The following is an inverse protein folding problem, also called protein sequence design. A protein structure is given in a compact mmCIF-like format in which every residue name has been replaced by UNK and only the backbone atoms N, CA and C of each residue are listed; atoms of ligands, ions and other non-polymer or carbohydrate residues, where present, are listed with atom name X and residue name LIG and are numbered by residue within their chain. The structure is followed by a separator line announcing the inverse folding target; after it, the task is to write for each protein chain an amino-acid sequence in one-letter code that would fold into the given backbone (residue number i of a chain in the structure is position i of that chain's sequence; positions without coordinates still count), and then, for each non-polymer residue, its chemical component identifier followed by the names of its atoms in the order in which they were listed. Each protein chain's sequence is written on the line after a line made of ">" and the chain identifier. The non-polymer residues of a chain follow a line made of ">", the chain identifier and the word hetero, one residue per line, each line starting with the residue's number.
data_IF_565957303350
#
_entry.id   IF_565957303350
#
_cell.length_a   1.000
_cell.length_b   1.000
_cell.length_c   1.000
_cell.angle_alpha   90.00
_cell.angle_beta   90.00
_cell.angle_gamma   90.00
#
_symmetry.space_group_name_H-M   'P 1'
#
loop_
_entity.id
_entity.type
_entity.pdbx_description
1 polymer ?
#
# COMPACT_ATOMS: atom_id res chain seq x y z
N UNK A 1 31.15 -39.22 24.69
CA UNK A 1 31.28 -38.39 24.24
C UNK A 1 29.64 -38.28 23.28
N UNK A 2 28.54 -38.05 23.20
CA UNK A 2 27.55 -38.06 22.71
C UNK A 2 26.37 -37.63 23.95
N UNK A 3 26.94 -35.80 24.42
CA UNK A 3 25.59 -35.84 25.39
C UNK A 3 25.38 -34.09 25.13
N UNK A 4 26.64 -33.79 24.26
CA UNK A 4 26.49 -32.14 23.76
C UNK A 4 25.85 -31.81 22.18
N UNK A 5 25.54 -32.03 21.45
CA UNK A 5 24.79 -32.37 20.50
C UNK A 5 23.43 -31.53 20.17
N UNK A 6 22.78 -32.05 21.25
CA UNK A 6 21.48 -31.58 21.27
C UNK A 6 20.97 -30.37 21.78
N UNK A 7 21.91 -29.35 22.57
CA UNK A 7 21.37 -27.98 22.61
C UNK A 7 21.68 -27.28 21.73
N UNK A 8 21.86 -27.46 20.75
CA UNK A 8 23.00 -26.24 19.56
C UNK A 8 21.29 -26.02 18.49
N UNK A 9 20.55 -27.12 18.36
CA UNK A 9 20.11 -27.23 17.35
C UNK A 9 18.44 -26.18 17.74
N UNK A 10 18.06 -26.07 19.23
CA UNK A 10 16.74 -25.34 19.79
C UNK A 10 17.12 -23.92 19.94
N UNK A 11 18.50 -23.50 20.17
CA UNK A 11 18.49 -22.02 19.82
C UNK A 11 18.53 -21.25 17.96
N UNK A 12 18.45 -22.08 17.02
CA UNK A 12 18.36 -21.84 15.38
C UNK A 12 16.82 -21.51 15.68
N UNK A 13 15.65 -21.70 15.99
CA UNK A 13 14.53 -21.83 15.80
C UNK A 13 13.95 -20.45 16.62
N UNK A 14 14.44 -19.61 17.26
CA UNK A 14 13.59 -18.64 18.42
C UNK A 14 13.95 -17.27 17.39
N UNK A 15 14.89 -17.21 16.28
CA UNK A 15 15.01 -15.99 15.70
C UNK A 15 14.52 -15.56 14.07
N UNK A 16 13.18 -16.98 13.64
CA UNK A 16 12.93 -16.42 12.87
C UNK A 16 10.74 -15.88 13.07
N UNK A 17 11.02 -15.73 14.48
CA UNK A 17 9.17 -15.30 14.87
C UNK A 17 9.30 -13.49 14.55
N UNK A 18 10.37 -12.43 14.68
CA UNK A 18 10.21 -11.47 14.93
C UNK A 18 10.00 -10.51 13.42
N UNK A 19 10.50 -11.32 12.46
CA UNK A 19 10.01 -10.60 10.62
C UNK A 19 9.02 -10.59 10.72
N UNK A 20 7.67 -11.57 10.54
CA UNK A 20 6.54 -12.19 10.12
C UNK A 20 5.45 -10.93 10.86
N UNK A 21 5.48 -10.03 11.97
CA UNK A 21 4.78 -9.14 12.67
C UNK A 21 4.77 -8.17 11.86
N UNK A 22 5.85 -7.17 11.56
CA UNK A 22 5.84 -6.27 10.36
C UNK A 22 5.60 -5.93 8.79
N UNK A 23 5.27 -6.76 8.46
CA UNK A 23 4.59 -7.17 7.19
C UNK A 23 2.71 -7.47 6.95
N UNK A 24 1.96 -7.67 8.25
CA UNK A 24 0.77 -8.13 8.04
C UNK A 24 -0.27 -6.67 8.45
N UNK A 25 -1.06 -6.23 8.31
CA UNK A 25 -1.74 -5.26 8.19
C UNK A 25 -3.15 -5.76 8.33
N UNK A 26 -4.52 -5.34 9.27
CA UNK A 26 -6.19 -5.71 8.59
C UNK A 26 -6.96 -4.49 8.50
N UNK A 27 -7.24 -4.66 7.04
CA UNK A 27 -7.92 -3.74 6.64
C UNK A 27 -9.61 -3.50 6.88
N UNK A 28 -10.05 -3.10 7.71
CA UNK A 28 -11.36 -2.88 8.60
C UNK A 28 -12.31 -2.51 7.33
N UNK A 29 -13.47 -2.73 7.99
CA UNK A 29 -14.67 -2.00 7.30
C UNK A 29 -14.83 -0.61 8.11
N UNK A 30 -14.97 0.10 7.23
CA UNK A 30 -15.28 1.32 8.02
C UNK A 30 -15.74 2.73 6.76
N UNK A 31 -16.21 4.02 7.23
CA UNK A 31 -17.42 4.68 6.46
C UNK A 31 -16.31 5.18 5.14
N UNK A 32 -17.32 5.43 4.30
CA UNK A 32 -16.27 6.11 2.38
C UNK A 32 -16.12 7.39 3.62
N UNK A 33 -15.22 7.79 2.46
CA UNK A 33 -14.52 9.20 2.48
C UNK A 33 -15.37 10.12 1.08
N UNK A 34 -14.69 11.09 1.36
CA UNK A 34 -14.45 12.39 0.35
C UNK A 34 -13.13 12.46 -0.52
N UNK A 35 -12.62 12.02 -1.56
CA UNK A 35 -11.68 12.01 -2.13
C UNK A 35 -11.43 13.21 -2.70
N UNK A 36 -10.84 14.78 -1.59
CA UNK A 36 -10.63 15.88 -1.62
C UNK A 36 -9.30 16.06 -1.49
N UNK A 37 -8.21 15.34 -0.64
CA UNK A 37 -7.25 15.23 -0.33
C UNK A 37 -7.08 16.55 0.78
N UNK A 38 -8.34 16.45 1.57
CA UNK A 38 -8.93 16.98 3.09
C UNK A 38 -9.24 15.81 3.82
N UNK A 39 -8.27 15.29 5.08
CA UNK A 39 -8.46 14.59 5.81
C UNK A 39 -9.37 14.98 6.78
N UNK A 40 -10.91 14.93 6.96
CA UNK A 40 -11.74 15.55 7.83
C UNK A 40 -11.66 14.98 9.04
N UNK A 41 -12.22 15.52 9.93
CA UNK A 41 -12.24 14.85 11.77
C UNK A 41 -13.61 13.78 11.48
N UNK A 42 -12.62 12.80 11.92
CA UNK A 42 -13.99 11.17 11.86
C UNK A 42 -14.70 11.04 10.82
N UNK A 43 -13.67 11.50 9.69
CA UNK A 43 -13.44 10.40 8.27
C UNK A 43 -12.75 9.40 8.38
N UNK A 44 -11.20 9.61 9.04
CA UNK A 44 -10.21 8.36 8.90
C UNK A 44 -9.94 7.93 10.30
N UNK A 45 -10.96 8.22 11.62
CA UNK A 45 -11.01 7.76 12.66
C UNK A 45 -11.03 5.93 13.26
N UNK A 46 -12.27 5.35 12.12
CA UNK A 46 -11.89 4.11 12.16
C UNK A 46 -11.18 3.40 11.28
N UNK A 47 -9.87 4.10 10.27
CA UNK A 47 -9.22 3.30 9.62
C UNK A 47 -7.35 2.73 10.83
N UNK A 48 -7.35 1.58 9.78
CA UNK A 48 -5.84 1.04 10.05
C UNK A 48 -4.92 2.24 9.56
N UNK A 49 -3.36 2.18 10.60
CA UNK A 49 -2.21 3.33 9.89
C UNK A 49 -1.34 2.19 10.09
N UNK A 50 -0.36 3.17 9.12
CA UNK A 50 0.99 3.11 8.95
C UNK A 50 2.05 3.89 8.96
N UNK A 51 3.43 3.39 9.19
CA UNK A 51 3.89 4.81 8.92
C UNK A 51 5.06 4.53 7.69
N UNK A 52 5.51 4.97 6.60
CA UNK A 52 6.28 4.93 5.44
C UNK A 52 7.80 5.60 6.18
N UNK A 53 9.06 5.29 6.44
CA UNK A 53 10.36 6.37 6.78
C UNK A 53 10.68 7.09 5.82
N UNK A 54 10.68 8.11 5.31
CA UNK A 54 11.30 8.68 4.01
C UNK A 54 12.52 9.11 4.51
N UNK A 55 12.68 9.77 5.79
CA UNK A 55 14.06 9.58 6.26
C UNK A 55 14.11 9.36 7.90
N UNK A 56 15.10 9.32 8.49
CA UNK A 56 15.94 8.94 9.83
C UNK A 56 14.72 10.13 10.58
N UNK A 57 14.23 11.16 10.01
CA UNK A 57 13.71 12.32 10.91
C UNK A 57 12.06 12.29 10.89
N UNK A 58 11.88 11.99 9.40
CA UNK A 58 10.02 12.08 8.89
C UNK A 58 9.66 10.84 8.01
N UNK A 59 8.62 10.94 8.36
CA UNK A 59 7.72 9.34 7.93
C UNK A 59 6.64 10.21 7.03
N UNK A 60 5.53 9.55 6.26
CA UNK A 60 4.57 9.70 6.47
C UNK A 60 3.28 8.77 6.51
N UNK A 61 2.34 9.30 7.20
CA UNK A 61 1.29 7.89 7.63
C UNK A 61 0.54 7.46 6.69
N UNK A 62 0.27 6.49 6.47
CA UNK A 62 -0.99 5.55 5.67
C UNK A 62 -2.22 5.41 6.46
N UNK A 63 -2.98 5.74 6.00
CA UNK A 63 -4.19 5.34 6.57
C UNK A 63 -5.14 4.17 5.36
N UNK A 64 -5.80 3.21 6.26
CA UNK A 64 -6.25 2.21 5.21
C UNK A 64 -8.07 1.43 5.92
N UNK A 65 -8.71 1.54 4.89
CA UNK A 65 -9.94 1.14 5.04
C UNK A 65 -10.02 0.62 3.82
N UNK A 66 -11.46 -0.01 4.34
CA UNK A 66 -12.91 -0.49 3.02
C UNK A 66 -14.16 -0.13 3.65
N UNK A 67 -15.12 0.53 2.61
CA UNK A 67 -16.67 0.66 2.73
C UNK A 67 -17.17 -0.49 2.62
N UNK A 68 -16.68 -1.23 2.11
CA UNK A 68 -17.40 -2.60 1.34
C UNK A 68 -17.98 -2.82 -0.02
N UNK A 69 -17.11 -1.54 -0.62
CA UNK A 69 -17.17 -1.28 -2.01
C UNK A 69 -15.67 -0.99 -2.97
N UNK A 70 -15.22 -0.61 -2.16
CA UNK A 70 -13.66 0.65 -2.37
C UNK A 70 -12.61 0.25 -1.03
N UNK A 71 -11.55 -0.34 -1.82
CA UNK A 71 -10.28 0.05 -0.81
C UNK A 71 -9.93 1.48 -0.86
N UNK A 72 -9.91 2.16 0.54
CA UNK A 72 -9.99 3.57 0.77
C UNK A 72 -8.28 3.81 1.19
N UNK A 73 -7.80 4.45 0.71
CA UNK A 73 -6.27 4.77 0.77
C UNK A 73 -5.91 6.41 1.45
N UNK A 74 -5.02 6.93 1.99
CA UNK A 74 -4.84 8.25 2.56
C UNK A 74 -3.56 8.10 2.43
N UNK A 75 -2.35 9.39 2.42
CA UNK A 75 -1.08 9.94 2.87
C UNK A 75 -1.05 11.21 3.51
N UNK A 76 -0.64 10.79 4.34
CA UNK A 76 -0.29 12.66 4.92
C UNK A 76 1.06 12.45 5.53
N UNK A 77 1.19 13.43 5.25
CA UNK A 77 2.84 14.27 5.60
C UNK A 77 3.44 14.97 4.56
N UNK A 78 3.33 14.59 3.67
CA UNK A 78 3.87 15.11 2.02
C UNK A 78 4.98 16.60 2.30
N UNK A 79 6.26 16.59 2.29
CA UNK A 79 6.69 17.86 2.35
C UNK A 79 7.36 18.41 1.03
N UNK A 80 6.60 19.81 1.07
CA UNK A 80 6.87 20.76 -0.59
C UNK A 80 8.53 20.48 -1.02
N UNK A 81 9.43 20.34 -0.62
CA UNK A 81 11.03 20.41 -0.53
C UNK A 81 11.27 19.02 -0.71
N UNK A 82 10.53 17.86 -0.29
CA UNK A 82 11.02 16.93 -0.84
C UNK A 82 9.61 15.99 -1.43
N UNK A 83 9.53 16.11 -2.87
CA UNK A 83 8.94 15.83 -3.93
C UNK A 83 8.27 14.41 -3.68
N UNK A 84 7.18 14.03 -3.60
CA UNK A 84 7.09 12.11 -2.87
C UNK A 84 5.98 12.13 -3.41
N UNK A 85 5.02 11.32 -4.51
CA UNK A 85 3.75 10.72 -4.71
C UNK A 85 3.64 9.61 -3.82
N UNK A 86 1.91 9.04 -3.88
CA UNK A 86 2.16 7.69 -3.69
C UNK A 86 1.92 6.93 -4.45
N UNK A 87 2.34 5.70 -4.30
CA UNK A 87 1.66 4.65 -5.26
C UNK A 87 1.16 3.38 -3.87
N UNK A 88 0.07 2.65 -4.57
CA UNK A 88 -0.15 1.44 -3.86
C UNK A 88 -0.08 0.41 -4.99
N UNK A 89 0.12 -0.97 -4.65
CA UNK A 89 0.62 -2.13 -5.19
C UNK A 89 -0.93 -2.93 -4.50
N UNK A 90 -1.14 -3.85 -5.03
CA UNK A 90 -1.89 -4.86 -4.91
C UNK A 90 -1.80 -6.06 -5.42
N UNK A 91 -1.63 -7.27 -4.99
CA UNK A 91 -1.65 -8.84 -5.29
C UNK A 91 -3.19 -9.41 -4.66
N UNK A 92 -4.14 -9.35 -5.49
CA UNK A 92 -5.55 -9.69 -5.18
C UNK A 92 -5.73 -10.99 -5.00
N UNK A 93 -4.56 -11.90 -5.69
CA UNK A 93 -4.86 -13.46 -5.11
C UNK A 93 -3.90 -14.15 -4.34
N UNK A 94 -3.07 -12.83 -3.81
CA UNK A 94 -1.78 -13.45 -2.49
C UNK A 94 -1.22 -14.31 -2.78
N UNK A 95 -0.74 -14.71 -4.31
CA UNK A 95 -0.18 -15.55 -4.75
C UNK A 95 1.43 -15.66 -4.18
N UNK A 96 1.94 -14.16 -4.00
CA UNK A 96 3.16 -13.89 -4.05
C UNK A 96 4.45 -14.33 -5.14
N UNK A 97 3.67 -13.98 -6.08
CA UNK A 97 4.39 -14.15 -7.52
C UNK A 97 5.99 -13.82 -7.74
N UNK A 98 6.58 -14.19 -8.04
CA UNK A 98 7.83 -13.43 -8.06
C UNK A 98 8.49 -12.73 -9.20
N UNK A 99 6.68 -12.34 -10.10
CA UNK A 99 6.86 -11.12 -10.99
C UNK A 99 5.37 -11.10 -10.95
N UNK A 100 5.26 -9.68 -11.80
CA UNK A 100 3.65 -8.95 -11.38
C UNK A 100 3.22 -10.07 -12.45
N UNK A 101 1.93 -10.17 -12.27
CA UNK A 101 0.89 -10.61 -13.64
C UNK A 101 -0.55 -9.85 -13.35
N UNK A 102 -1.19 -11.12 -14.26
CA UNK A 102 -3.04 -10.04 -14.23
C UNK A 102 -3.90 -10.19 -12.96
N UNK A 103 -3.03 -10.55 -11.82
CA UNK A 103 -3.76 -9.96 -10.60
C UNK A 103 -2.93 -9.49 -9.51
N UNK A 104 -1.97 -8.70 -10.38
CA UNK A 104 -0.98 -7.29 -9.43
C UNK A 104 -1.23 -6.40 -10.37
N UNK A 105 -1.70 -5.60 -9.19
CA UNK A 105 -2.10 -3.73 -9.71
C UNK A 105 -1.08 -2.94 -8.95
N UNK A 106 -0.70 -1.66 -9.42
CA UNK A 106 0.21 -1.05 -9.62
C UNK A 106 -0.92 0.94 -9.66
N UNK A 107 -1.08 1.06 -8.50
CA UNK A 107 -1.53 2.87 -8.54
C UNK A 107 -1.10 3.75 -8.27
N UNK A 108 -0.86 4.75 -8.82
CA UNK A 108 0.07 5.95 -8.91
C UNK A 108 -0.84 7.35 -9.37
N UNK A 109 -0.90 8.48 -8.38
CA UNK A 109 -2.20 9.36 -8.00
C UNK A 109 -0.51 10.71 -7.86
N UNK A 110 -0.60 11.34 -8.82
CA UNK A 110 -0.16 12.72 -8.74
C UNK A 110 -0.78 13.86 -9.67
N UNK A 111 -0.11 14.25 -10.09
CA UNK A 111 -1.04 15.33 -11.13
C UNK A 111 -1.97 14.75 -12.37
N UNK A 112 -1.60 13.25 -12.43
CA UNK A 112 -2.17 12.80 -13.02
C UNK A 112 -2.52 11.43 -12.60
N UNK A 113 -3.31 10.48 -13.14
CA UNK A 113 -3.98 9.11 -12.33
C UNK A 113 -3.23 8.41 -13.40
N UNK A 114 -2.78 7.08 -12.35
CA UNK A 114 -1.79 5.93 -13.38
C UNK A 114 -2.29 4.45 -12.80
N UNK A 115 -2.29 3.46 -13.35
CA UNK A 115 -2.51 2.07 -12.80
C UNK A 115 -2.45 1.46 -14.17
N UNK A 116 -2.42 0.65 -13.43
CA UNK A 116 -1.81 -0.81 -14.45
C UNK A 116 -2.09 -2.31 -13.83
N UNK A 117 -2.37 -3.62 -14.50
CA UNK A 117 -2.45 -4.32 -14.24
C UNK A 117 -1.31 -5.49 -14.79
N UNK A 118 -0.67 -5.86 -13.95
CA UNK A 118 0.49 -7.23 -14.56
C UNK A 118 1.72 -6.38 -15.17
N UNK A 119 1.99 -5.07 -14.62
CA UNK A 119 2.76 -4.03 -14.74
C UNK A 119 2.88 -2.75 -13.58
N UNK A 120 4.06 -2.39 -13.26
CA UNK A 120 3.91 -0.98 -12.70
C UNK A 120 5.35 -0.33 -13.54
N UNK A 121 4.80 1.31 -12.88
CA UNK A 121 5.71 1.98 -14.27
C UNK A 121 4.86 1.96 -15.30
N UNK A 122 4.05 1.88 -15.94
CA UNK A 122 3.20 2.18 -16.96
C UNK A 122 2.34 3.35 -17.21
N UNK A 123 3.46 4.43 -17.77
CA UNK A 123 3.09 5.45 -17.70
C UNK A 123 1.86 5.72 -19.08
N UNK A 124 1.89 5.00 -19.66
CA UNK A 124 0.80 4.96 -21.00
C UNK A 124 -0.61 4.96 -20.43
N UNK A 125 -1.04 4.58 -19.17
CA UNK A 125 -2.36 4.51 -18.96
C UNK A 125 -2.58 5.84 -18.03
N UNK A 126 -1.74 6.41 -18.18
CA UNK A 126 -1.49 8.00 -17.74
C UNK A 126 -2.71 9.40 -17.50
N UNK A 127 -3.72 9.67 -17.27
CA UNK A 127 -4.80 10.43 -17.36
C UNK A 127 -5.02 11.46 -16.35
N UNK A 128 -5.30 12.36 -17.03
CA UNK A 128 -5.51 14.02 -15.95
C UNK A 128 -6.34 13.14 -15.12
N UNK A 129 -7.68 12.13 -15.19
CA UNK A 129 -8.46 12.26 -13.67
C UNK A 129 -9.23 10.68 -14.49
N UNK A 130 -9.26 9.68 -13.58
CA UNK A 130 -9.23 8.33 -13.98
C UNK A 130 -10.55 7.84 -13.67
N UNK A 131 -11.67 7.47 -14.62
CA UNK A 131 -12.92 7.13 -14.55
C UNK A 131 -13.25 5.86 -13.82
N UNK A 132 -12.43 5.28 -14.07
CA UNK A 132 -12.69 3.46 -12.81
C UNK A 132 -11.78 3.41 -11.31
N UNK A 133 -11.02 4.56 -11.00
CA UNK A 133 -10.64 4.79 -9.63
C UNK A 133 -10.58 6.17 -9.71
N UNK A 134 -10.51 6.89 -7.98
CA UNK A 134 -10.62 7.96 -7.69
C UNK A 134 -9.05 8.33 -7.08
N UNK A 135 -7.96 9.83 -7.20
CA UNK A 135 -7.39 10.16 -6.49
C UNK A 135 -7.76 11.86 -6.13
N UNK A 136 -7.63 12.31 -5.27
CA UNK A 136 -7.34 13.57 -5.29
C UNK A 136 -5.93 14.30 -6.07
N UNK A 137 -5.97 14.61 -7.60
CA UNK A 137 -4.86 14.95 -8.23
C UNK A 137 -4.52 16.44 -8.11
N UNK A 138 -3.76 16.38 -7.34
CA UNK A 138 -2.88 17.82 -6.70
C UNK A 138 -2.19 18.89 -7.82
N UNK A 139 -3.11 19.88 -8.14
CA UNK A 139 -1.96 20.97 -9.22
C UNK A 139 -1.20 21.75 -8.37
N UNK A 140 -1.04 21.70 -7.32
CA UNK A 140 0.12 22.60 -6.82
C UNK A 140 0.73 21.71 -5.65
N UNK A 141 1.36 20.48 -6.18
CA UNK A 141 2.36 19.98 -5.02
C UNK A 141 3.22 20.73 -3.72
N UNK A 142 2.94 21.87 -3.68
CA UNK A 142 3.64 22.79 -2.91
C UNK A 142 2.47 23.41 -1.59
N UNK A 143 1.60 22.92 -2.24
CA UNK A 143 0.04 23.74 -1.02
C UNK A 143 -0.85 22.58 -0.97
N UNK A 144 -0.40 21.37 -1.32
CA UNK A 144 -1.33 20.34 -0.91
C UNK A 144 0.14 18.78 -0.16
N UNK A 145 -0.50 18.80 0.86
CA UNK A 145 0.58 17.17 1.66
C UNK A 145 -0.17 16.38 1.84
N UNK A 146 -1.04 15.85 1.38
CA UNK A 146 -2.61 14.75 1.18
C UNK A 146 -2.86 13.94 0.04
N UNK A 147 -2.79 13.05 -0.25
CA UNK A 147 -3.46 12.29 -1.42
C UNK A 147 -4.13 11.15 -0.71
N UNK A 148 -5.60 11.00 -0.90
CA UNK A 148 -6.53 10.20 -0.77
C UNK A 148 -6.65 9.35 -1.95
N UNK A 149 -7.13 8.28 -2.25
CA UNK A 149 -7.68 7.41 -3.27
C UNK A 149 -8.69 6.52 -2.98
N UNK A 150 -9.63 5.93 -3.61
CA UNK A 150 -10.43 5.03 -3.55
C UNK A 150 -10.33 4.10 -4.81
N UNK A 151 -10.44 2.71 -4.72
CA UNK A 151 -9.86 2.09 -5.74
C UNK A 151 -11.10 0.91 -5.61
N UNK A 152 -12.18 1.11 -6.77
CA UNK A 152 -13.44 0.10 -6.47
C UNK A 152 -13.06 -1.43 -6.81
N UNK A 153 -13.79 -2.28 -5.76
CA UNK A 153 -13.62 -3.75 -5.61
C UNK A 153 -13.74 -4.16 -6.90
N UNK A 154 -15.12 -3.89 -7.89
CA UNK A 154 -14.57 -4.29 -9.05
C UNK A 154 -13.57 -3.88 -9.86
N UNK A 155 -13.30 -3.14 -10.30
CA UNK A 155 -11.67 -2.56 -11.21
C UNK A 155 -10.91 -3.83 -11.15
N UNK A 156 -10.82 -4.47 -9.39
CA UNK A 156 -9.35 -4.94 -9.50
C UNK A 156 -9.76 -6.25 -9.14
N UNK A 157 -11.01 -6.89 -9.25
CA UNK A 157 -11.94 -8.17 -9.24
C UNK A 157 -11.68 -8.34 -7.84
N UNK A 158 -11.76 -7.44 -6.78
CA UNK A 158 -11.65 -8.30 -5.63
C UNK A 158 -13.41 -8.35 -4.97
N UNK A 159 -13.05 -9.76 -4.86
CA UNK A 159 -14.60 -10.03 -4.24
C UNK A 159 -14.35 -10.70 -2.42
N UNK A 160 -15.23 -9.67 -2.00
CA UNK A 160 -15.26 -10.02 -0.38
C UNK A 160 -15.77 -11.57 -0.12
N UNK A 161 -16.41 -12.74 -0.44
CA UNK A 161 -17.16 -13.29 -0.03
C UNK A 161 -15.87 -14.56 -0.53
N UNK A 162 -15.34 -14.37 -1.58
CA UNK A 162 -14.25 -15.60 -1.85
C UNK A 162 -12.73 -15.02 -1.32
N UNK A 163 -12.37 -13.72 -1.03
CA UNK A 163 -10.87 -13.00 -0.98
C UNK A 163 -10.98 -12.92 0.84
N UNK A 164 -10.09 -13.58 1.57
CA UNK A 164 -9.92 -12.93 2.68
C UNK A 164 -8.63 -11.94 3.28
N UNK A 165 -7.84 -12.27 2.15
CA UNK A 165 -6.40 -11.74 2.12
C UNK A 165 -6.29 -11.26 0.94
N UNK A 166 -5.03 -10.30 0.43
CA UNK A 166 -4.25 -9.77 -0.46
C UNK A 166 -2.92 -10.05 0.00
N UNK A 167 -2.17 -9.65 -1.06
CA UNK A 167 -0.65 -8.69 -0.89
C UNK A 167 -0.95 -6.91 -1.01
N UNK A 168 -0.35 -6.75 -0.53
CA UNK A 168 -0.25 -5.26 -0.43
C UNK A 168 1.55 -4.36 -0.18
N UNK A 169 1.67 -3.65 -0.95
CA UNK A 169 2.88 -2.79 -0.42
C UNK A 169 2.30 -0.80 -0.91
N UNK A 170 2.50 -0.23 0.16
CA UNK A 170 2.49 1.39 -0.28
C UNK A 170 3.91 2.00 -0.76
N UNK A 171 4.18 2.66 -1.72
CA UNK A 171 5.11 3.41 -1.94
C UNK A 171 5.15 5.26 -1.58
N UNK A 172 6.17 5.56 -1.39
CA UNK A 172 6.47 7.44 -1.86
C UNK A 172 7.35 7.21 -1.98
N UNK A 173 7.14 7.88 -3.69
CA UNK A 173 8.05 7.84 -4.84
C UNK A 173 8.62 9.52 -5.16
N UNK A 174 10.10 9.55 -5.46
CA UNK A 174 9.68 10.44 -6.25
C UNK A 174 9.60 10.43 -8.08
N UNK A 175 9.10 9.30 -8.18
CA UNK A 175 9.18 8.65 -9.58
C UNK A 175 10.70 8.41 -10.49
N UNK A 176 12.05 9.10 -10.10
CA UNK A 176 13.10 8.91 -10.79
C UNK A 176 14.19 7.95 -9.65
N UNK A 177 14.28 7.97 -8.68
CA UNK A 177 15.31 7.77 -7.88
C UNK A 177 15.60 7.10 -6.57
N UNK A 178 13.78 8.07 -6.46
CA UNK A 178 13.74 7.54 -4.33
C UNK A 178 12.48 6.60 -4.38
N UNK A 179 12.06 5.59 -3.99
CA UNK A 179 11.38 4.64 -3.75
C UNK A 179 11.20 4.27 -1.92
N UNK A 180 10.16 4.53 -0.97
CA UNK A 180 10.23 4.39 0.47
C UNK A 180 9.11 3.83 0.43
N UNK A 181 9.06 2.47 0.77
CA UNK A 181 8.01 1.23 0.88
C UNK A 181 7.76 0.98 2.54
N UNK A 182 6.64 0.83 2.40
CA UNK A 182 5.62 -0.31 3.44
C UNK A 182 5.77 -1.48 2.44
N UNK A 183 5.89 -2.76 2.87
CA UNK A 183 6.99 -2.89 4.42
C UNK A 183 7.83 -2.49 3.62
N UNK A 184 9.16 -2.39 4.53
CA UNK A 184 10.82 -1.63 4.34
C UNK A 184 11.28 -2.11 3.33
N UNK A 185 10.98 -3.30 2.82
CA UNK A 185 11.52 -4.88 2.29
C UNK A 185 10.49 -4.75 1.00
N UNK A 186 9.60 -4.44 0.86
CA UNK A 186 9.14 -4.26 -0.35
C UNK A 186 9.98 -4.06 -1.58
N UNK A 187 9.89 -4.86 -3.10
CA UNK A 187 10.22 -4.32 -4.38
C UNK A 187 8.66 -4.34 -5.29
N UNK A 188 8.75 -3.26 -5.64
CA UNK A 188 7.86 -2.83 -6.58
C UNK A 188 6.90 -3.77 -7.78
N UNK A 189 8.37 -4.67 -8.55
CA UNK A 189 8.11 -5.45 -8.88
C UNK A 189 8.04 -6.77 -8.76
N UNK A 190 7.62 -6.68 -7.17
CA UNK A 190 7.99 -8.51 -6.81
C UNK A 190 6.75 -8.38 -5.84
N UNK A 191 5.67 -9.26 -6.27
CA UNK A 191 4.52 -9.35 -5.27
C UNK A 191 4.61 -10.30 -3.94
N UNK A 192 5.84 -11.13 -4.24
CA UNK A 192 6.71 -11.89 -3.26
C UNK A 192 6.81 -11.23 -1.97
N UNK A 193 7.40 -10.28 -2.24
CA UNK A 193 7.86 -9.14 -1.36
C UNK A 193 6.67 -8.34 -0.37
N UNK A 194 6.01 -8.28 -0.97
CA UNK A 194 4.61 -7.38 -0.57
C UNK A 194 4.22 -7.95 1.05
N UNK A 195 3.22 -6.93 1.66
CA UNK A 195 2.70 -7.69 2.51
C UNK A 195 2.00 -8.29 2.54
N UNK A 196 0.86 -8.30 3.92
CA UNK A 196 -0.10 -9.34 3.65
C UNK A 196 -1.44 -8.22 4.13
N UNK A 197 -2.31 -8.25 3.44
CA UNK A 197 -3.51 -7.12 4.70
C UNK A 197 -4.53 -8.15 4.23
N UNK A 198 -4.99 -8.43 5.59
CA UNK A 198 -6.56 -8.91 5.91
C UNK A 198 -7.51 -7.94 5.86
N UNK A 199 -8.61 -8.90 5.47
CA UNK A 199 -9.51 -7.96 4.79
C UNK A 199 -11.05 -8.33 5.82
N UNK A 200 -11.33 -7.45 6.54
CA UNK A 200 -11.90 -7.72 8.19
C UNK A 200 -14.08 -7.32 7.18
N UNK A 201 -14.68 -8.20 6.74
CA UNK A 201 -15.78 -8.21 6.25
C UNK A 201 -16.79 -7.61 6.79
#
# INVERSE_FOLDING_TARGET
>A
MIKHILFFFSILLLFNSSFAHERQITINKGKPINVDGILEEGEWDDAGKISIEITDKYSITVYFKHDGENLLFAFDGFLPEMFRVPEVMLDIKNDRSPLMDDNDWWFHASMTDCWSNGSFNDWKTCVRTAESWKANNVIDMKAENKFEMEIPFQLINLDLDETDKIGIAFNATDTRSEWNFWPKHAQIALPGSWGEAVINK
#
